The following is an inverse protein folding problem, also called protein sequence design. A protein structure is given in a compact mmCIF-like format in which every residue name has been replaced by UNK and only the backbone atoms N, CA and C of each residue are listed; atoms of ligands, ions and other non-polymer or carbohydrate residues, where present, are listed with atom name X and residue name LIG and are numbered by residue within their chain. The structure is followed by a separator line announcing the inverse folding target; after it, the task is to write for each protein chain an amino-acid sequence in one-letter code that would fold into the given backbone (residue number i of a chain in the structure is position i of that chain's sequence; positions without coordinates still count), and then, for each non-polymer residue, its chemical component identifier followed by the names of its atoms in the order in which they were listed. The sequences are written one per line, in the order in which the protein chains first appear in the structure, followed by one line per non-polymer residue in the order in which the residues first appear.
data_IF_112721794592
#
_entry.id   IF_112721794592
#
_cell.length_a   1.000
_cell.length_b   1.000
_cell.length_c   1.000
_cell.angle_alpha   90.00
_cell.angle_beta   90.00
_cell.angle_gamma   90.00
#
_symmetry.space_group_name_H-M   'P 1'
#
loop_
_entity.id
_entity.type
_entity.pdbx_description
1 polymer ?
#
# COMPACT_ATOMS: atom_id res chain seq x y z
N UNK A 1 -4.81 15.80 -9.65
CA UNK A 1 -4.20 15.37 -8.16
C UNK A 1 -3.64 14.30 -7.98
N UNK A 2 -2.20 14.16 -6.84
CA UNK A 2 -2.10 12.54 -6.66
C UNK A 2 -2.63 12.34 -5.45
N UNK A 3 -3.16 10.96 -5.04
CA UNK A 3 -3.26 10.33 -3.91
C UNK A 3 -2.24 9.14 -3.93
N UNK A 4 -1.97 9.09 -2.95
CA UNK A 4 -1.60 7.52 -2.09
C UNK A 4 -3.01 6.67 -1.74
N UNK A 5 -2.81 5.40 -2.42
CA UNK A 5 -3.74 4.16 -1.73
C UNK A 5 -2.69 3.52 -0.75
N UNK A 6 -2.79 3.37 0.21
CA UNK A 6 -1.94 3.12 1.27
C UNK A 6 -2.89 1.84 1.86
N UNK A 7 -1.68 0.33 1.25
CA UNK A 7 -2.46 -0.83 1.43
C UNK A 7 -1.82 -1.74 2.47
N UNK A 8 -2.71 -2.22 4.15
CA UNK A 8 -2.43 -2.46 4.84
C UNK A 8 -2.61 -3.31 5.07
N UNK A 9 -1.88 -4.51 5.28
CA UNK A 9 -2.35 -6.57 5.32
C UNK A 9 -2.04 -6.62 7.07
N UNK A 10 -3.17 -7.80 6.93
CA UNK A 10 -3.69 -8.54 8.16
C UNK A 10 -3.10 -10.31 8.51
N UNK A 11 -2.68 -10.96 9.39
CA UNK A 11 -2.49 -12.63 9.47
C UNK A 11 -3.52 -12.88 8.64
N UNK A 12 -4.92 -12.36 8.94
CA UNK A 12 -6.17 -13.05 8.20
C UNK A 12 -6.15 -12.54 6.28
N UNK A 13 -5.76 -11.39 6.08
CA UNK A 13 -6.21 -11.05 4.32
C UNK A 13 -4.88 -12.03 3.70
N UNK A 14 -3.82 -12.14 4.40
CA UNK A 14 -2.33 -12.81 4.12
C UNK A 14 -3.03 -14.30 3.93
N UNK A 15 -3.75 -14.81 4.79
CA UNK A 15 -4.32 -16.21 4.72
C UNK A 15 -5.04 -16.06 3.36
N UNK A 16 -5.80 -15.56 3.07
CA UNK A 16 -7.01 -15.61 2.42
C UNK A 16 -6.98 -15.26 0.94
N UNK A 17 -5.82 -14.07 0.54
CA UNK A 17 -4.53 -14.03 -0.49
C UNK A 17 -3.90 -15.49 -1.08
N UNK A 18 -3.80 -16.32 0.35
CA UNK A 18 -2.53 -17.32 -0.17
C UNK A 18 -3.75 -18.89 -0.31
N UNK A 19 -4.92 -18.46 0.19
CA UNK A 19 -5.90 -19.68 -0.39
C UNK A 19 -6.13 -19.69 -1.67
N UNK A 20 -6.01 -18.95 -2.37
CA UNK A 20 -6.15 -18.62 -4.01
C UNK A 20 -5.22 -17.51 -4.31
N UNK A 21 -3.85 -17.45 -4.56
CA UNK A 21 -2.97 -16.71 -5.08
C UNK A 21 -3.51 -16.28 -6.26
N UNK A 22 -3.42 -17.39 -7.29
CA UNK A 22 -3.35 -17.32 -8.72
C UNK A 22 -4.82 -16.51 -8.91
N UNK A 23 -5.79 -16.42 -8.57
CA UNK A 23 -7.32 -15.92 -8.74
C UNK A 23 -6.95 -14.60 -8.28
N UNK A 24 -6.17 -14.18 -6.83
CA UNK A 24 -6.13 -12.94 -6.53
C UNK A 24 -5.20 -12.16 -7.21
N UNK A 25 -4.13 -12.71 -7.65
CA UNK A 25 -3.22 -12.18 -8.28
C UNK A 25 -3.39 -11.69 -10.23
N UNK A 26 -4.50 -12.77 -10.48
CA UNK A 26 -5.22 -11.83 -11.96
C UNK A 26 -5.91 -10.72 -11.79
N UNK A 27 -6.92 -10.74 -10.52
CA UNK A 27 -7.57 -9.59 -10.69
C UNK A 27 -6.71 -8.47 -10.15
N UNK A 28 -5.90 -8.71 -9.21
CA UNK A 28 -4.84 -7.55 -9.19
C UNK A 28 -4.32 -7.05 -10.48
N UNK A 29 -3.63 -7.67 -10.89
CA UNK A 29 -2.76 -7.39 -12.43
C UNK A 29 -3.78 -7.01 -13.22
N UNK A 30 -4.75 -7.15 -13.33
CA UNK A 30 -6.20 -6.91 -14.03
C UNK A 30 -6.88 -5.81 -13.30
N UNK A 31 -6.72 -5.33 -12.79
CA UNK A 31 -6.90 -3.86 -11.89
C UNK A 31 -5.72 -2.96 -12.52
N UNK A 32 -4.80 -3.21 -11.94
CA UNK A 32 -3.67 -2.25 -12.22
C UNK A 32 -3.60 -2.49 -13.51
N UNK A 33 -3.69 -2.87 -14.66
CA UNK A 33 -3.60 -2.94 -16.07
C UNK A 33 -4.78 -1.80 -16.86
N UNK A 34 -5.88 -1.93 -16.03
CA UNK A 34 -6.87 -0.69 -16.23
C UNK A 34 -6.76 0.18 -15.80
N UNK A 35 -5.88 0.55 -14.66
CA UNK A 35 -6.23 1.96 -14.22
C UNK A 35 -4.45 2.41 -14.96
N UNK A 36 -3.70 1.93 -15.86
CA UNK A 36 -2.36 2.11 -16.44
C UNK A 36 -3.08 2.34 -18.07
N UNK A 37 -4.11 1.80 -18.67
CA UNK A 37 -4.64 1.83 -19.75
C UNK A 37 -5.58 3.25 -19.38
N UNK A 38 -5.55 3.59 -18.32
CA UNK A 38 -6.88 4.87 -17.61
C UNK A 38 -6.03 6.31 -18.37
N UNK A 39 -4.60 5.88 -17.65
CA UNK A 39 -3.49 6.90 -17.07
C UNK A 39 -3.51 7.36 -16.27
N UNK A 40 -4.21 6.83 -15.29
CA UNK A 40 -4.56 6.89 -13.91
C UNK A 40 -3.07 6.44 -12.64
N UNK A 41 -2.75 5.55 -13.26
CA UNK A 41 -1.97 5.02 -12.49
C UNK A 41 -0.45 5.64 -12.44
N UNK A 42 0.36 6.52 -11.84
CA UNK A 42 1.67 7.29 -11.47
C UNK A 42 2.53 6.00 -11.16
N UNK A 43 2.60 4.73 -10.12
CA UNK A 43 3.23 3.94 -9.96
C UNK A 43 2.95 2.82 -8.68
N UNK A 44 3.55 2.44 -8.02
CA UNK A 44 3.15 1.60 -6.65
C UNK A 44 3.97 0.37 -6.44
N UNK A 45 3.74 -0.40 -5.60
CA UNK A 45 4.52 -1.37 -5.43
C UNK A 45 4.43 -2.02 -3.59
N UNK A 46 4.47 -3.61 -4.27
CA UNK A 46 4.26 -4.24 -2.69
C UNK A 46 5.55 -4.28 -2.26
N UNK A 47 5.27 -4.34 -0.68
CA UNK A 47 6.47 -4.58 0.09
C UNK A 47 6.48 -5.96 0.24
N UNK A 48 8.20 -6.36 0.53
CA UNK A 48 8.27 -7.61 1.19
C UNK A 48 8.40 -7.79 2.26
N UNK A 49 7.13 -8.51 3.16
CA UNK A 49 6.70 -8.73 4.13
C UNK A 49 6.91 -10.01 4.93
N UNK A 50 7.12 -10.81 3.97
CA UNK A 50 7.02 -13.01 4.61
C UNK A 50 8.31 -12.89 4.79
N UNK A 51 9.32 -12.66 4.04
CA UNK A 51 10.89 -13.30 3.97
C UNK A 51 11.65 -12.11 5.03
N UNK A 52 11.16 -10.48 4.58
CA UNK A 52 12.59 -9.93 5.10
C UNK A 52 11.88 -9.21 6.07
N UNK A 53 12.60 -8.96 7.46
CA UNK A 53 12.09 -8.02 8.84
C UNK A 53 12.53 -6.40 8.08
N UNK A 54 11.43 -5.52 8.23
CA UNK A 54 11.61 -4.45 8.36
C UNK A 54 12.37 -3.88 9.36
N UNK A 55 12.99 -3.60 8.89
CA UNK A 55 14.20 -2.19 9.85
C UNK A 55 13.84 -0.59 10.01
N UNK A 56 13.70 -0.19 11.19
CA UNK A 56 13.91 0.95 11.48
C UNK A 56 14.54 2.13 11.99
N UNK A 57 14.79 2.64 11.76
CA UNK A 57 15.98 4.26 11.94
C UNK A 57 14.85 5.21 13.29
N UNK A 58 15.36 5.57 13.89
CA UNK A 58 14.88 6.65 14.98
C UNK A 58 15.98 8.08 15.12
N UNK A 59 15.48 8.79 15.11
CA UNK A 59 15.95 10.14 15.97
C UNK A 59 15.48 10.76 17.10
N UNK A 60 16.00 10.36 18.30
CA UNK A 60 15.82 10.84 19.26
C UNK A 60 15.69 12.70 19.34
N UNK A 61 15.27 13.40 20.46
CA UNK A 61 14.40 14.83 20.86
C UNK A 61 16.49 15.27 21.01
N UNK A 62 17.48 14.38 21.27
CA UNK A 62 18.73 14.80 21.51
C UNK A 62 19.66 14.43 20.69
N UNK A 63 18.95 14.29 19.36
CA UNK A 63 19.81 13.64 17.83
C UNK A 63 20.51 12.56 18.12
N UNK A 64 20.38 11.85 19.04
CA UNK A 64 20.75 10.33 19.05
C UNK A 64 19.82 9.43 17.70
N UNK A 65 20.48 9.09 16.74
CA UNK A 65 19.68 7.91 15.99
C UNK A 65 20.30 6.45 16.44
N UNK A 66 19.12 5.60 16.57
CA UNK A 66 19.33 4.29 16.34
C UNK A 66 18.70 3.33 15.42
N UNK A 67 19.23 2.18 14.99
CA UNK A 67 18.71 1.52 14.27
C UNK A 67 18.10 0.29 14.87
N UNK A 68 17.05 -0.44 14.52
CA UNK A 68 16.57 -1.66 14.86
C UNK A 68 15.71 -2.61 13.72
N UNK A 69 15.79 -3.95 13.98
CA UNK A 69 15.41 -4.47 12.90
C UNK A 69 14.00 -5.38 13.41
N UNK A 70 12.93 -4.23 13.70
CA UNK A 70 11.52 -4.07 13.76
C UNK A 70 10.86 -3.39 13.03
N UNK A 71 9.27 -3.30 12.92
CA UNK A 71 8.68 -2.45 12.27
C UNK A 71 8.59 -1.21 12.63
N UNK A 72 8.52 -0.21 11.92
CA UNK A 72 7.92 0.85 12.72
C UNK A 72 6.80 1.39 13.70
N UNK A 73 5.96 0.51 13.45
CA UNK A 73 5.02 0.24 14.89
C UNK A 73 4.08 -0.83 15.13
N UNK A 74 3.55 -1.36 15.77
CA UNK A 74 3.23 -2.59 15.91
C UNK A 74 1.61 -2.79 16.46
N UNK A 75 1.35 -3.51 15.47
CA UNK A 75 -0.31 -3.56 15.72
C UNK A 75 -0.36 -4.84 14.68
N UNK A 76 -2.19 -4.94 14.65
CA UNK A 76 -2.24 -6.44 13.78
C UNK A 76 -2.14 -5.96 12.03
N UNK A 77 -2.00 -4.31 11.97
CA UNK A 77 -2.08 -4.18 10.51
C UNK A 77 -0.34 -3.77 10.19
N UNK A 78 -0.19 -4.20 8.75
CA UNK A 78 1.41 -3.71 9.00
C UNK A 78 1.67 -3.20 7.09
N UNK A 79 2.19 -2.16 6.96
CA UNK A 79 2.54 -1.45 6.10
C UNK A 79 2.64 -2.64 4.62
N UNK A 80 1.70 -3.41 3.56
CA UNK A 80 1.65 -4.33 2.54
C UNK A 80 2.29 -3.71 1.14
N UNK A 81 1.84 -2.24 0.86
CA UNK A 81 2.53 -1.89 0.08
C UNK A 81 1.36 -0.48 -0.40
N UNK A 82 1.86 0.01 -1.49
CA UNK A 82 1.06 1.45 -2.00
C UNK A 82 0.97 1.47 -3.17
N UNK A 83 -0.17 2.43 -4.25
CA UNK A 83 -0.58 2.73 -5.38
C UNK A 83 -0.35 3.98 -4.99
N UNK A 84 0.07 5.52 -6.42
CA UNK A 84 0.37 6.54 -6.53
C UNK A 84 -0.66 6.70 -7.79
N UNK A 85 -1.66 7.12 -7.42
CA UNK A 85 -2.68 7.20 -8.76
C UNK A 85 -2.78 8.80 -8.79
N UNK A 86 -3.60 9.65 -10.33
CA UNK A 86 -3.44 10.82 -10.47
C UNK A 86 -5.35 10.73 -11.19
N UNK A 87 -5.77 11.08 -10.19
CA UNK A 87 -7.58 11.70 -10.41
C UNK A 87 -8.12 13.50 -10.24
N UNK A 88 -8.99 13.28 -10.41
CA UNK A 88 -9.41 14.46 -10.32
C UNK A 88 -9.59 15.37 -9.31
N UNK A 89 -9.91 14.47 -8.03
CA UNK A 89 -10.64 14.37 -6.76
C UNK A 89 -10.55 13.18 -5.86
N UNK A 90 -10.88 13.63 -4.44
CA UNK A 90 -11.08 12.51 -3.82
C UNK A 90 -11.76 11.76 -3.59
N UNK A 91 -12.82 11.87 -3.67
CA UNK A 91 -14.02 10.88 -4.35
C UNK A 91 -13.56 10.28 -5.31
N UNK A 92 -13.04 10.64 -6.54
CA UNK A 92 -12.49 9.20 -7.31
C UNK A 92 -11.50 8.68 -6.81
N UNK A 93 -10.35 9.08 -6.17
CA UNK A 93 -9.48 8.22 -5.58
C UNK A 93 -10.07 6.99 -4.55
N UNK A 94 -10.94 7.52 -3.89
CA UNK A 94 -12.07 6.85 -2.71
C UNK A 94 -12.35 5.52 -3.61
N UNK A 95 -13.14 5.92 -4.70
CA UNK A 95 -13.97 4.52 -5.98
C UNK A 95 -12.71 4.10 -6.37
N UNK A 96 -11.35 4.06 -6.71
CA UNK A 96 -10.67 3.25 -6.98
C UNK A 96 -10.08 2.73 -5.96
N UNK A 97 -10.29 3.21 -4.41
CA UNK A 97 -9.66 1.84 -3.55
C UNK A 97 -10.50 1.09 -3.53
N UNK A 98 -12.32 1.43 -3.60
CA UNK A 98 -13.49 0.29 -3.20
C UNK A 98 -13.36 0.04 -4.68
N UNK A 99 -12.91 0.11 -5.76
CA UNK A 99 -12.62 -1.06 -6.65
C UNK A 99 -11.09 -1.94 -6.80
N UNK A 100 -10.21 -2.15 -6.21
CA UNK A 100 -9.22 -2.46 -5.72
C UNK A 100 -9.59 -3.89 -5.35
N UNK A 101 -9.60 -5.12 -6.00
CA UNK A 101 -10.05 -6.47 -5.84
C UNK A 101 -8.66 -6.84 -4.35
N UNK A 102 -9.02 -6.68 -3.41
CA UNK A 102 -8.28 -6.83 -2.43
C UNK A 102 -9.28 -7.25 -0.95
N UNK A 103 -8.89 -8.21 -0.08
CA UNK A 103 -9.16 -8.52 1.92
C UNK A 103 -8.54 -7.63 2.50
N UNK A 104 -7.53 -6.32 2.04
CA UNK A 104 -6.96 -5.93 3.06
C UNK A 104 -7.36 -4.24 3.10
N UNK A 105 -6.43 -3.43 4.08
CA UNK A 105 -7.32 -2.16 4.42
C UNK A 105 -6.42 -1.08 2.98
N UNK A 106 -7.25 -0.07 2.87
CA UNK A 106 -6.99 0.49 1.94
C UNK A 106 -7.03 2.36 2.39
N UNK A 107 -6.02 2.97 2.81
CA UNK A 107 -5.93 4.38 3.53
C UNK A 107 -5.50 4.79 1.99
N UNK A 108 -6.43 6.18 1.95
CA UNK A 108 -6.08 6.96 0.88
C UNK A 108 -6.04 8.59 1.20
N UNK A 109 -4.97 9.16 0.95
CA UNK A 109 -3.99 9.97 1.43
C UNK A 109 -3.75 11.09 0.01
N UNK A 110 -4.37 12.44 0.09
CA UNK A 110 -3.61 12.78 -0.97
C UNK A 110 -2.07 13.21 -0.57
N UNK A 111 -1.18 13.45 -1.63
CA UNK A 111 -0.30 13.68 -1.44
C UNK A 111 0.36 15.39 -1.66
N UNK A 112 1.24 15.97 -1.40
CA UNK A 112 1.50 17.08 -1.32
C UNK A 112 2.57 17.18 -2.51
N UNK A 113 1.94 17.77 -3.61
CA UNK A 113 3.19 18.00 -4.92
C UNK A 113 3.99 19.14 -4.53
N UNK A 114 5.46 18.50 -3.97
CA UNK A 114 6.52 19.66 -3.34
C UNK A 114 7.35 19.97 -4.45
N UNK A 115 7.40 19.39 -6.05
CA UNK A 115 7.93 19.96 -6.78
C UNK A 115 7.45 20.92 -8.07
#
# INVERSE_FOLDING_TARGET
MKFALVIFETDESRRRIQADRAAYRKEYEGWIGSLAAAGKLVGGDALETEHTAPATVRTAADGTTTATDAPAHTGEETLGGWFVVEVADRAEALELARSLPTPETVEVRPILESA
#
